data_IF_158457367725
#
_entry.id   IF_158457367725
#
_cell.length_a   1.000
_cell.length_b   1.000
_cell.length_c   1.000
_cell.angle_alpha   90.00
_cell.angle_beta   90.00
_cell.angle_gamma   90.00
#
_symmetry.space_group_name_H-M   'P 1'
#
loop_
_entity.id
_entity.type
_entity.pdbx_description
1 polymer ?
#
# COMPACT_ATOMS: atom_id res chain seq x y z
N UNK A 1 -5.54 -15.33 12.32
CA UNK A 1 -5.54 -14.52 10.96
C UNK A 1 -6.31 -12.66 12.00
N UNK A 2 -5.59 -11.98 11.74
CA UNK A 2 -5.90 -10.38 12.11
C UNK A 2 -5.91 -9.60 11.16
N UNK A 3 -7.23 -8.68 11.33
CA UNK A 3 -7.39 -7.48 10.04
C UNK A 3 -6.55 -6.84 10.81
N UNK A 4 -6.31 -5.91 9.78
CA UNK A 4 -4.87 -4.49 10.15
C UNK A 4 -5.66 -3.43 9.14
N UNK A 5 -5.79 -2.40 10.46
CA UNK A 5 -6.25 -1.18 10.03
C UNK A 5 -5.87 0.07 10.54
N UNK A 6 -5.22 1.26 9.47
CA UNK A 6 -4.80 1.81 9.59
C UNK A 6 -5.43 3.38 8.79
N UNK A 7 -5.22 4.48 9.71
CA UNK A 7 -5.95 6.21 9.43
C UNK A 7 -4.64 6.53 7.77
N UNK A 8 -3.03 6.33 8.61
CA UNK A 8 -2.10 6.60 7.82
C UNK A 8 -2.32 5.65 5.67
N UNK A 9 -3.37 5.61 5.58
CA UNK A 9 -3.23 4.91 4.07
C UNK A 9 -4.48 5.13 4.15
N UNK A 10 -4.91 4.55 2.16
CA UNK A 10 -6.63 5.00 2.46
C UNK A 10 -7.75 3.69 2.91
N UNK A 11 -8.85 3.91 3.86
CA UNK A 11 -9.77 3.26 4.27
C UNK A 11 -10.18 1.97 3.12
N UNK A 12 -10.42 1.41 3.44
CA UNK A 12 -10.96 0.15 2.39
C UNK A 12 -12.49 0.56 2.08
N UNK A 13 -12.63 0.83 1.17
CA UNK A 13 -14.23 0.60 0.42
C UNK A 13 -14.60 -0.21 -0.26
N UNK A 14 -15.44 -1.38 0.12
CA UNK A 14 -15.84 -2.49 -0.21
C UNK A 14 -15.80 -3.67 0.54
N UNK A 15 -15.68 -4.83 0.12
CA UNK A 15 -16.08 -6.22 1.30
C UNK A 15 -14.27 -6.59 1.15
N UNK A 16 -13.52 -5.61 1.20
CA UNK A 16 -11.96 -6.46 1.73
C UNK A 16 -12.15 -5.34 2.67
N UNK A 17 -10.55 -5.76 3.65
CA UNK A 17 -9.77 -4.84 4.60
C UNK A 17 -8.03 -4.41 3.74
N UNK A 18 -7.61 -3.88 4.59
CA UNK A 18 -6.36 -2.86 4.16
C UNK A 18 -5.25 -3.98 4.05
N UNK A 19 -5.46 -5.04 5.01
CA UNK A 19 -4.25 -6.09 5.47
C UNK A 19 -4.84 -6.90 6.26
N UNK A 20 -3.78 -8.04 6.12
CA UNK A 20 -4.59 -9.16 7.05
C UNK A 20 -2.70 -9.94 7.35
N UNK A 21 -2.85 -10.50 9.40
CA UNK A 21 -1.78 -11.03 9.58
C UNK A 21 -2.08 -12.57 9.76
N UNK A 22 -1.19 -13.59 8.89
CA UNK A 22 -1.54 -14.72 8.53
C UNK A 22 -1.05 -15.58 10.03
N UNK A 23 -0.23 -14.71 11.01
CA UNK A 23 0.64 -15.66 11.82
C UNK A 23 2.17 -15.52 12.01
N UNK A 24 2.60 -15.91 10.12
CA UNK A 24 3.65 -15.82 9.82
C UNK A 24 4.30 -15.26 8.67
N UNK A 25 2.95 -14.01 8.28
CA UNK A 25 3.10 -13.36 7.42
C UNK A 25 1.96 -12.78 6.89
N UNK A 26 2.44 -11.14 6.92
CA UNK A 26 1.00 -10.11 6.50
C UNK A 26 1.26 -9.76 4.63
N UNK A 27 -0.22 -10.25 4.50
CA UNK A 27 -0.74 -9.86 3.10
C UNK A 27 -1.35 -8.37 2.89
N UNK A 28 -1.03 -7.61 2.30
CA UNK A 28 -1.97 -6.29 2.37
C UNK A 28 -2.30 -6.49 1.09
N UNK A 29 -3.73 -5.32 0.94
CA UNK A 29 -4.96 -5.20 -0.30
C UNK A 29 -3.58 -4.17 -1.14
N UNK A 30 -4.06 -4.23 -2.26
CA UNK A 30 -3.37 -3.60 -3.35
C UNK A 30 -3.53 -1.64 -3.04
N UNK A 31 -2.47 -0.82 -3.26
CA UNK A 31 -2.50 0.20 -2.54
C UNK A 31 -2.15 1.14 -4.00
N UNK A 32 -3.38 1.76 -4.15
CA UNK A 32 -3.57 3.16 -5.39
C UNK A 32 -2.96 4.07 -4.88
N UNK A 33 -2.50 5.23 -5.40
CA UNK A 33 -1.71 6.18 -4.69
C UNK A 33 -2.52 7.07 -4.33
N UNK A 34 -3.48 6.66 -3.80
CA UNK A 34 -4.34 8.04 -2.62
C UNK A 34 -4.04 8.50 -1.72
N UNK A 35 -3.59 9.89 -1.51
CA UNK A 35 -3.09 10.51 -0.43
C UNK A 35 -4.33 10.33 0.80
N UNK A 36 -3.81 9.72 1.80
CA UNK A 36 -5.19 9.62 3.08
C UNK A 36 -5.78 10.70 3.54
N UNK A 37 -4.88 11.64 3.30
CA UNK A 37 -5.22 12.81 3.90
C UNK A 37 -6.56 13.94 3.14
N UNK A 38 -6.00 13.86 1.41
CA UNK A 38 -6.97 14.60 0.39
C UNK A 38 -7.58 13.96 -0.44
N UNK A 39 -7.80 12.64 -0.03
CA UNK A 39 -8.36 11.62 -1.16
C UNK A 39 -7.65 11.91 -2.50
N UNK A 40 -6.73 12.83 -2.99
CA UNK A 40 -6.08 12.69 -4.37
C UNK A 40 -5.40 11.89 -4.73
N UNK A 41 -4.88 11.75 -5.76
CA UNK A 41 -3.98 10.98 -6.72
C UNK A 41 -3.32 12.08 -7.42
N UNK A 42 -1.52 11.92 -7.56
CA UNK A 42 -0.56 13.00 -8.09
C UNK A 42 -0.88 12.18 -9.47
N UNK A 43 -0.53 13.57 -10.41
CA UNK A 43 -0.48 12.75 -11.81
C UNK A 43 0.50 12.58 -12.26
N UNK A 44 1.55 12.57 -11.60
CA UNK A 44 3.07 12.48 -12.03
C UNK A 44 3.58 11.00 -11.70
N UNK A 45 4.08 9.75 -11.91
CA UNK A 45 4.38 8.67 -11.95
C UNK A 45 5.18 8.46 -10.81
N UNK A 46 6.32 8.99 -10.50
CA UNK A 46 7.12 8.85 -9.35
C UNK A 46 5.98 9.74 -8.33
N UNK A 47 5.50 10.44 -7.99
CA UNK A 47 4.97 10.98 -7.09
C UNK A 47 3.41 9.87 -6.71
N UNK A 48 2.97 9.15 -8.02
CA UNK A 48 2.19 7.98 -7.37
C UNK A 48 2.62 7.08 -6.59
N UNK A 49 4.12 6.23 -7.57
CA UNK A 49 4.93 5.56 -6.77
C UNK A 49 5.19 5.48 -5.48
N UNK A 50 5.75 6.89 -4.68
CA UNK A 50 5.91 7.13 -3.80
C UNK A 50 4.64 7.16 -2.66
N UNK A 51 3.41 7.66 -3.21
CA UNK A 51 2.23 7.65 -2.38
C UNK A 51 2.05 6.03 -2.01
N UNK A 52 1.77 5.17 -3.70
CA UNK A 52 1.35 3.79 -3.03
C UNK A 52 2.55 2.96 -1.96
N UNK A 53 3.91 3.26 -2.30
CA UNK A 53 4.85 2.32 -1.42
C UNK A 53 4.50 3.13 0.14
N UNK A 54 4.29 4.64 -0.12
CA UNK A 54 3.52 5.21 1.53
C UNK A 54 2.48 4.67 2.16
N UNK A 55 1.66 4.14 1.13
CA UNK A 55 0.65 3.48 1.66
C UNK A 55 0.73 2.01 2.20
N UNK A 56 1.86 1.75 1.36
CA UNK A 56 2.14 0.33 1.96
C UNK A 56 2.83 -0.18 3.24
N UNK A 57 3.70 0.94 3.57
CA UNK A 57 4.51 1.42 4.75
C UNK A 57 3.87 1.20 5.71
N UNK A 58 2.87 2.40 5.47
CA UNK A 58 1.85 3.13 6.60
C UNK A 58 1.11 1.52 7.30
N UNK A 59 0.23 0.87 6.32
CA UNK A 59 -0.20 -0.56 6.79
C UNK A 59 1.10 -1.33 7.65
N UNK A 60 1.89 -1.73 6.81
CA UNK A 60 2.99 -2.69 7.62
C UNK A 60 3.52 -2.41 8.97
N UNK A 61 3.43 -0.85 9.22
CA UNK A 61 4.27 -0.97 10.38
C UNK A 61 2.81 -0.73 11.22
N UNK A 62 1.86 -0.68 11.23
CA UNK A 62 0.62 -0.56 11.77
C UNK A 62 0.38 -2.31 12.39
N UNK A 63 1.43 -3.04 11.54
CA UNK A 63 1.30 -4.38 11.91
C UNK A 63 2.20 -4.77 12.63
N UNK A 64 3.55 -4.00 12.98
CA UNK A 64 4.48 -3.78 13.83
C UNK A 64 5.93 -4.64 12.93
N UNK A 65 5.87 -4.35 11.54
CA UNK A 65 6.79 -4.59 10.53
C UNK A 65 7.35 -3.17 10.04
N UNK A 66 8.52 -3.27 9.47
CA UNK A 66 9.16 -2.40 8.35
C UNK A 66 9.28 -2.54 7.02
N UNK A 67 9.47 -1.47 6.16
CA UNK A 67 9.96 -2.00 4.90
C UNK A 67 10.94 -3.26 4.71
N UNK A 68 11.80 -3.03 5.38
CA UNK A 68 13.14 -4.42 5.37
C UNK A 68 12.31 -5.98 5.67
N UNK A 69 11.40 -5.83 6.04
CA UNK A 69 10.33 -6.94 6.28
C UNK A 69 9.76 -7.30 4.81
N UNK A 70 9.46 -6.44 3.70
CA UNK A 70 8.47 -6.83 2.46
C UNK A 70 9.72 -8.38 1.23
N UNK A 71 8.70 -9.23 1.30
CA UNK A 71 9.63 -10.46 0.50
C UNK A 71 9.30 -10.22 -0.33
N UNK A 72 7.80 -9.58 -0.89
CA UNK A 72 7.81 -9.41 -2.40
C UNK A 72 6.92 -8.54 -2.40
N UNK A 73 6.61 -7.78 -3.72
CA UNK A 73 5.49 -6.77 -4.39
C UNK A 73 5.50 -7.39 -5.67
N UNK A 74 3.85 -7.06 -6.18
CA UNK A 74 3.60 -6.45 -7.66
C UNK A 74 3.55 -5.34 -7.70
N UNK A 75 3.74 -5.06 -8.71
CA UNK A 75 3.07 -3.64 -9.70
C UNK A 75 2.77 -3.67 -10.91
N UNK A 76 1.48 -2.75 -11.11
CA UNK A 76 0.76 -2.78 -11.95
C UNK A 76 1.06 -1.36 -12.67
N UNK A 77 1.31 -1.15 -13.99
CA UNK A 77 1.81 0.28 -14.38
C UNK A 77 0.93 0.13 -15.23
N UNK A 78 0.45 1.53 -16.09
CA UNK A 78 -0.39 1.85 -17.59
C UNK A 78 1.03 1.33 -18.07
N UNK A 79 1.88 2.00 -18.49
CA UNK A 79 3.29 2.02 -19.45
C UNK A 79 4.22 1.40 -18.75
N UNK A 80 4.70 0.09 -18.95
CA UNK A 80 5.90 -0.46 -19.04
C UNK A 80 7.35 0.47 -19.09
N UNK A 81 7.15 1.53 -19.90
CA UNK A 81 8.30 2.64 -19.97
C UNK A 81 8.19 3.20 -18.56
N UNK A 82 7.66 3.26 -17.84
CA UNK A 82 7.69 4.13 -16.13
C UNK A 82 8.30 3.58 -15.37
N UNK A 83 8.15 1.86 -15.46
CA UNK A 83 8.64 0.92 -14.85
C UNK A 83 10.09 1.33 -14.18
N UNK A 84 11.44 1.91 -14.88
CA UNK A 84 12.58 2.42 -14.64
C UNK A 84 12.71 3.71 -14.01
N UNK A 85 11.53 4.33 -13.91
CA UNK A 85 11.46 5.58 -13.23
C UNK A 85 11.67 5.77 -11.67
#
# INVERSE_FOLDING_TARGET
MTVIHTENAPAAIGPYVQAVDLGNMVLTSGQIPVNPETGEIPSDIVQQTRQSLNNVKAIIEQAGLTVADIVKTTVFVKDLNDFAR
#
